data_IF_901687384092
#
_entry.id   IF_901687384092
#
_cell.length_a   1.000
_cell.length_b   1.000
_cell.length_c   1.000
_cell.angle_alpha   90.00
_cell.angle_beta   90.00
_cell.angle_gamma   90.00
#
_symmetry.space_group_name_H-M   'P 1'
#
loop_
_entity.id
_entity.type
_entity.pdbx_description
1 polymer ?
#
# COMPACT_ATOMS: atom_id res chain seq x y z
N UNK A 1 17.00 -10.88 22.81
CA UNK A 1 18.49 -11.65 22.55
C UNK A 1 19.40 -11.01 23.09
N UNK A 2 20.88 -10.61 23.93
CA UNK A 2 21.57 -9.24 23.92
C UNK A 2 22.25 -9.42 23.47
N UNK A 3 22.85 -10.67 22.44
CA UNK A 3 23.34 -10.70 21.01
C UNK A 3 22.89 -11.19 20.03
N UNK A 4 23.29 -10.87 18.59
CA UNK A 4 22.99 -11.95 17.57
C UNK A 4 23.95 -12.10 16.60
N UNK A 5 24.00 -12.77 16.24
CA UNK A 5 25.30 -12.67 15.14
C UNK A 5 24.98 -13.57 14.04
N UNK A 6 24.79 -12.44 12.75
CA UNK A 6 24.32 -12.93 11.80
C UNK A 6 25.56 -13.98 10.81
N UNK A 7 25.18 -14.67 10.05
CA UNK A 7 25.62 -15.25 9.11
C UNK A 7 26.72 -16.45 9.39
N UNK A 8 26.17 -16.67 11.03
CA UNK A 8 26.88 -18.19 11.61
C UNK A 8 26.60 -19.36 10.51
N UNK A 9 25.55 -19.75 10.01
CA UNK A 9 25.14 -20.72 9.61
C UNK A 9 24.18 -20.48 8.50
N UNK A 10 23.86 -21.10 7.16
CA UNK A 10 22.77 -21.16 6.21
C UNK A 10 21.63 -20.50 6.88
N UNK A 11 21.07 -19.77 6.71
CA UNK A 11 19.63 -19.18 6.90
C UNK A 11 18.87 -19.26 6.04
N UNK A 12 17.62 -20.01 6.58
CA UNK A 12 16.01 -20.70 5.89
C UNK A 12 15.72 -18.97 4.86
N UNK A 13 15.57 -17.67 5.80
CA UNK A 13 16.04 -16.28 5.25
C UNK A 13 16.64 -15.59 5.23
N UNK A 14 17.16 -14.72 4.05
CA UNK A 14 18.60 -13.76 4.47
C UNK A 14 18.07 -13.06 5.61
N UNK A 15 18.81 -11.59 6.45
CA UNK A 15 18.85 -10.99 7.55
C UNK A 15 17.94 -9.82 7.14
N UNK A 16 17.83 -9.31 5.83
CA UNK A 16 17.38 -8.33 5.03
C UNK A 16 15.66 -8.80 5.01
N UNK A 17 15.60 -9.99 4.48
CA UNK A 17 14.33 -10.68 4.32
C UNK A 17 13.31 -10.94 5.67
N UNK A 18 14.28 -11.06 6.78
CA UNK A 18 13.45 -11.05 8.07
C UNK A 18 13.72 -10.01 8.97
N UNK A 19 14.00 -8.39 8.90
CA UNK A 19 14.12 -7.70 8.90
C UNK A 19 12.81 -6.78 8.45
N UNK A 20 12.52 -6.97 7.05
CA UNK A 20 11.70 -6.92 6.51
C UNK A 20 10.22 -6.87 6.90
N UNK A 21 10.24 -8.59 7.26
CA UNK A 21 8.99 -9.31 8.02
C UNK A 21 8.84 -8.64 9.39
N UNK A 22 9.82 -8.40 10.25
CA UNK A 22 9.47 -7.88 11.15
C UNK A 22 8.71 -6.66 11.43
N UNK A 23 9.55 -5.56 10.29
CA UNK A 23 8.89 -4.10 10.02
C UNK A 23 7.31 -4.56 10.20
N UNK A 24 7.00 -5.13 8.81
CA UNK A 24 5.29 -5.53 8.58
C UNK A 24 4.43 -6.08 9.87
N UNK A 25 5.35 -7.08 10.48
CA UNK A 25 4.78 -7.81 11.94
C UNK A 25 4.18 -6.53 13.00
N UNK A 26 5.58 -5.51 13.46
CA UNK A 26 5.13 -4.72 13.76
C UNK A 26 4.37 -3.60 13.65
N UNK A 27 4.41 -3.44 12.26
CA UNK A 27 3.16 -2.16 11.56
C UNK A 27 2.03 -3.21 11.45
N UNK A 28 1.45 -4.37 11.52
CA UNK A 28 0.52 -5.13 11.68
C UNK A 28 -0.12 -5.22 12.90
N UNK A 29 0.90 -4.69 13.56
CA UNK A 29 0.24 -5.16 15.03
C UNK A 29 -0.88 -4.06 15.05
N UNK A 30 -2.07 -4.36 15.75
CA UNK A 30 -3.57 -3.91 15.94
C UNK A 30 -3.33 -2.90 17.37
N UNK A 31 -2.67 -2.09 17.84
CA UNK A 31 -2.73 -1.35 19.09
C UNK A 31 -3.24 -0.01 18.55
N UNK A 32 -4.35 1.03 19.28
CA UNK A 32 -5.00 1.82 19.13
C UNK A 32 -4.23 2.92 19.63
N UNK A 33 -3.78 2.61 21.12
CA UNK A 33 -3.31 3.87 21.79
C UNK A 33 -1.94 4.02 22.08
N UNK A 34 -1.27 2.72 22.13
CA UNK A 34 -0.03 2.75 22.40
C UNK A 34 1.16 3.37 21.55
N UNK A 35 0.65 2.82 19.92
CA UNK A 35 1.74 2.14 18.92
C UNK A 35 0.83 3.42 17.97
N UNK A 36 1.73 3.84 16.94
CA UNK A 36 0.79 4.36 16.11
C UNK A 36 0.88 3.72 14.88
N UNK A 37 0.55 2.07 14.80
CA UNK A 37 0.78 1.25 14.13
C UNK A 37 -0.19 1.42 12.97
N UNK A 38 -0.49 0.85 11.90
CA UNK A 38 -1.43 0.84 10.70
C UNK A 38 -2.59 -0.58 11.29
N UNK A 39 -1.78 -1.50 11.86
CA UNK A 39 -2.77 -2.91 11.84
C UNK A 39 -2.66 -3.86 10.68
N UNK A 40 -2.96 -4.95 10.75
CA UNK A 40 -3.16 -5.67 9.87
C UNK A 40 -4.56 -5.20 8.99
N UNK A 41 -4.31 -5.07 7.33
CA UNK A 41 -5.61 -4.83 6.68
C UNK A 41 -6.59 -6.68 7.00
N UNK A 42 -7.92 -5.27 6.84
CA UNK A 42 -8.84 -5.91 6.61
C UNK A 42 -10.04 -6.10 5.89
N UNK A 43 -10.78 -6.91 5.50
CA UNK A 43 -11.57 -6.95 4.37
C UNK A 43 -12.40 -6.25 4.65
N UNK A 44 -13.16 -4.88 3.88
CA UNK A 44 -13.91 -3.91 3.50
C UNK A 44 -13.65 -2.85 2.74
N UNK A 45 -14.91 -1.97 2.91
CA UNK A 45 -15.12 -1.00 1.88
C UNK A 45 -13.96 0.24 2.24
N UNK A 46 -13.74 0.34 3.88
CA UNK A 46 -13.16 1.38 4.34
C UNK A 46 -12.03 1.71 3.91
N UNK A 47 -11.49 2.12 3.01
CA UNK A 47 -9.91 2.68 2.36
C UNK A 47 -9.01 3.27 3.26
N UNK A 48 -9.06 3.82 4.50
CA UNK A 48 -8.40 4.52 5.59
C UNK A 48 -8.58 3.74 7.03
N UNK A 49 -8.95 2.34 7.07
CA UNK A 49 -9.16 1.41 7.88
C UNK A 49 -7.73 1.33 8.55
N UNK A 50 -7.37 2.06 9.95
CA UNK A 50 -5.76 1.63 11.01
C UNK A 50 -4.99 2.89 10.35
N UNK A 51 -5.33 3.81 9.51
CA UNK A 51 -4.45 4.61 8.93
C UNK A 51 -5.41 6.11 9.29
N UNK A 52 -6.83 6.15 9.51
CA UNK A 52 -7.66 7.82 9.69
C UNK A 52 -7.47 7.71 11.62
N UNK A 53 -7.21 9.03 11.53
CA UNK A 53 -6.91 9.59 12.81
C UNK A 53 -8.12 10.65 13.20
N UNK A 54 -8.21 10.75 14.33
CA UNK A 54 -9.38 11.64 15.16
C UNK A 54 -8.06 13.35 14.83
N UNK A 55 -9.02 14.37 14.29
CA UNK A 55 -8.64 15.59 13.99
C UNK A 55 -8.82 16.56 15.17
N UNK A 56 -9.73 15.94 16.09
CA UNK A 56 -10.09 16.63 17.16
C UNK A 56 -9.25 15.87 19.03
N UNK A 57 -9.21 14.86 18.48
CA UNK A 57 -8.16 14.07 20.22
C UNK A 57 -6.99 13.61 19.65
N UNK A 58 -6.72 13.47 18.08
CA UNK A 58 -5.38 13.04 17.64
C UNK A 58 -5.36 11.13 18.21
N UNK A 59 -6.52 10.67 18.37
CA UNK A 59 -6.70 9.33 18.38
C UNK A 59 -6.92 8.31 17.21
N UNK A 60 -6.35 7.64 16.61
CA UNK A 60 -7.21 6.75 15.66
C UNK A 60 -8.11 6.40 15.91
N UNK A 61 -8.86 6.16 14.11
CA UNK A 61 -10.49 6.02 14.08
C UNK A 61 -10.39 4.58 13.95
N UNK A 62 -11.92 4.40 14.27
CA UNK A 62 -12.36 3.05 14.28
C UNK A 62 -12.84 2.40 13.26
N UNK A 63 -13.46 1.77 12.20
CA UNK A 63 -14.55 1.47 11.30
C UNK A 63 -16.03 0.95 12.26
N UNK A 64 -16.70 1.36 11.64
CA UNK A 64 -17.83 1.38 11.50
C UNK A 64 -19.05 0.75 10.75
N UNK A 65 -19.90 -0.52 10.36
CA UNK A 65 -20.87 -0.42 9.18
C UNK A 65 -22.35 0.01 10.16
N UNK A 66 -22.76 0.75 9.63
CA UNK A 66 -23.97 1.16 10.45
C UNK A 66 -24.75 1.89 9.64
N UNK A 67 -25.49 1.16 8.14
CA UNK A 67 -26.00 2.08 6.86
C UNK A 67 -24.71 2.59 6.37
N UNK A 68 -24.44 2.02 5.84
CA UNK A 68 -22.35 2.40 5.48
C UNK A 68 -21.60 2.60 6.33
N UNK A 69 -20.92 2.86 5.58
CA UNK A 69 -19.34 2.69 6.54
C UNK A 69 -19.11 4.58 7.16
N UNK A 70 -18.75 4.13 8.47
CA UNK A 70 -18.25 5.12 8.87
C UNK A 70 -17.16 5.14 9.63
N UNK A 71 -16.06 6.65 9.69
CA UNK A 71 -14.70 6.20 11.00
C UNK A 71 -15.19 6.91 12.39
N UNK A 72 -15.19 6.18 13.29
CA UNK A 72 -15.83 7.02 14.20
C UNK A 72 -14.38 7.04 15.52
N UNK A 73 -14.11 8.13 16.23
CA UNK A 73 -13.10 7.82 17.19
C UNK A 73 -13.88 7.90 18.90
N UNK A 74 -13.70 6.28 18.95
CA UNK A 74 -14.36 5.85 19.98
C UNK A 74 -12.99 6.27 21.40
N UNK A 75 -12.43 6.50 21.32
CA UNK A 75 -11.47 6.94 22.78
C UNK A 75 -12.34 7.29 23.56
N UNK A 76 -13.08 8.44 23.98
CA UNK A 76 -13.36 8.93 25.01
C UNK A 76 -14.56 8.22 25.52
N UNK A 77 -15.55 7.26 24.55
CA UNK A 77 -16.04 6.39 25.03
C UNK A 77 -15.72 4.84 25.76
N UNK A 78 -14.93 4.06 25.14
CA UNK A 78 -13.63 3.26 25.72
C UNK A 78 -13.09 3.38 27.29
N UNK A 79 -12.77 4.98 27.11
CA UNK A 79 -12.03 5.08 28.15
C UNK A 79 -12.45 5.78 29.32
N UNK A 80 -13.57 6.54 29.00
CA UNK A 80 -13.95 7.46 30.05
C UNK A 80 -15.57 7.60 30.27
N UNK A 81 -15.68 6.31 29.77
CA UNK A 81 -17.57 5.91 29.39
C UNK A 81 -18.39 7.43 28.76
N UNK A 82 -17.60 8.54 28.47
CA UNK A 82 -18.47 9.74 27.52
C UNK A 82 -18.78 9.52 26.23
N UNK A 83 -19.79 10.18 25.56
CA UNK A 83 -20.00 9.75 24.18
C UNK A 83 -18.51 9.91 22.82
N UNK A 84 -19.07 9.37 22.07
CA UNK A 84 -18.04 9.33 20.81
C UNK A 84 -17.55 10.59 20.66
N UNK A 85 -15.68 11.03 20.49
CA UNK A 85 -15.82 12.27 20.17
C UNK A 85 -15.83 12.79 18.81
N UNK A 86 -15.93 12.03 17.93
CA UNK A 86 -16.37 12.15 16.77
C UNK A 86 -16.78 10.97 15.49
N UNK A 87 -17.87 10.99 15.01
CA UNK A 87 -17.88 10.02 13.75
C UNK A 87 -18.01 10.83 12.02
N UNK A 88 -17.61 10.30 11.39
CA UNK A 88 -17.63 10.75 9.73
C UNK A 88 -17.73 9.64 8.66
N UNK A 89 -19.00 9.96 7.84
CA UNK A 89 -19.31 9.32 6.65
C UNK A 89 -17.84 9.00 5.76
N UNK A 90 -17.85 7.51 6.09
CA UNK A 90 -16.01 7.61 4.96
C UNK A 90 -16.49 7.60 3.36
N UNK A 91 -17.76 7.19 3.16
CA UNK A 91 -17.29 7.54 1.45
C UNK A 91 -17.33 8.71 1.12
N UNK A 92 -17.47 9.88 1.33
CA UNK A 92 -16.26 11.35 0.84
C UNK A 92 -15.19 11.24 1.48
N UNK A 93 -14.91 11.07 2.17
CA UNK A 93 -13.25 11.26 2.87
C UNK A 93 -12.47 10.13 2.29
N UNK A 94 -12.75 8.78 1.77
CA UNK A 94 -12.41 7.86 0.89
C UNK A 94 -12.03 8.09 -0.48
N UNK A 95 -13.47 9.09 -0.74
CA UNK A 95 -13.14 9.66 -2.33
C UNK A 95 -11.92 10.82 -2.42
N UNK A 96 -12.03 11.67 -1.69
CA UNK A 96 -11.29 13.10 -1.69
C UNK A 96 -9.44 12.17 -1.10
N UNK A 97 -9.52 11.33 -0.51
CA UNK A 97 -8.13 10.46 -0.45
C UNK A 97 -7.99 9.84 -1.54
N UNK A 98 -8.76 8.91 -2.11
CA UNK A 98 -8.49 8.08 -3.49
C UNK A 98 -7.77 9.14 -4.46
N UNK A 99 -8.71 10.19 -4.66
CA UNK A 99 -8.18 11.16 -5.59
C UNK A 99 -6.83 11.81 -5.24
N UNK A 100 -6.76 12.27 -4.27
CA UNK A 100 -5.58 12.96 -3.86
C UNK A 100 -4.38 11.92 -4.09
N UNK A 101 -4.16 10.86 -3.47
CA UNK A 101 -3.63 9.63 -4.23
C UNK A 101 -3.32 9.99 -5.19
N UNK A 102 -4.31 9.26 -5.99
CA UNK A 102 -4.19 9.22 -7.52
C UNK A 102 -3.55 10.23 -8.48
N UNK A 103 -3.55 11.87 -7.86
CA UNK A 103 -3.55 12.59 -8.73
C UNK A 103 -1.65 12.64 -8.40
N UNK A 104 -1.17 11.97 -6.93
CA UNK A 104 0.15 12.07 -6.30
C UNK A 104 0.96 11.17 -7.73
N UNK A 105 0.18 10.18 -7.66
CA UNK A 105 0.56 9.06 -8.72
C UNK A 105 0.50 9.35 -10.19
N UNK A 106 0.24 10.04 -10.63
CA UNK A 106 -0.02 10.45 -12.14
C UNK A 106 0.92 10.36 -13.24
N UNK A 107 1.99 11.45 -12.25
CA UNK A 107 3.82 11.63 -13.06
C UNK A 107 4.22 10.17 -13.21
N UNK A 108 4.33 9.45 -12.02
CA UNK A 108 4.74 8.15 -12.42
C UNK A 108 4.20 7.13 -13.32
N UNK A 109 3.00 7.18 -13.27
CA UNK A 109 1.72 6.13 -14.29
C UNK A 109 2.40 6.61 -15.52
N UNK A 110 2.24 7.54 -16.02
CA UNK A 110 2.61 8.33 -17.11
C UNK A 110 4.10 8.03 -17.64
N UNK A 111 5.14 7.82 -17.20
CA UNK A 111 6.79 7.03 -17.09
C UNK A 111 6.59 6.09 -16.94
N UNK A 112 6.04 4.95 -16.44
CA UNK A 112 5.58 3.60 -16.60
C UNK A 112 4.76 3.04 -17.56
N UNK A 113 4.46 3.65 -17.63
CA UNK A 113 3.25 3.54 -19.22
C UNK A 113 4.24 3.83 -20.47
N UNK A 114 5.28 5.27 -20.66
CA UNK A 114 5.96 5.54 -21.38
C UNK A 114 6.75 4.60 -21.87
N UNK A 115 7.63 4.14 -20.16
CA UNK A 115 8.36 3.32 -20.50
C UNK A 115 7.98 1.59 -21.06
N UNK A 116 6.87 1.30 -20.19
CA UNK A 116 6.42 -0.15 -21.63
C UNK A 116 6.24 -0.19 -22.97
N UNK A 117 5.53 1.59 -23.51
CA UNK A 117 5.44 1.31 -24.44
C UNK A 117 6.88 1.44 -25.23
N UNK A 118 7.83 2.25 -24.95
CA UNK A 118 9.26 1.84 -25.32
C UNK A 118 9.50 0.42 -25.75
N UNK A 119 8.91 0.28 -24.71
CA UNK A 119 9.69 -1.76 -24.59
C UNK A 119 8.97 -2.54 -25.77
N UNK A 120 7.82 -2.03 -25.99
CA UNK A 120 6.76 -2.76 -26.65
C UNK A 120 7.39 -2.23 -28.45
N UNK A 121 8.06 -0.91 -28.45
CA UNK A 121 8.36 -0.63 -29.98
C UNK A 121 9.43 -1.50 -30.08
N UNK A 122 10.40 -0.99 -29.52
CA UNK A 122 11.45 -2.37 -29.38
C UNK A 122 11.64 -3.35 -29.62
N UNK A 123 10.20 -3.97 -29.32
CA UNK A 123 10.58 -5.77 -29.73
C UNK A 123 9.70 -6.14 -31.26
N UNK A 124 9.08 -4.91 -31.22
CA UNK A 124 8.23 -4.99 -32.44
C UNK A 124 9.41 -4.52 -33.77
N UNK A 125 10.17 -3.88 -33.35
CA UNK A 125 11.37 -3.05 -34.31
C UNK A 125 12.44 -4.32 -34.62
N UNK A 126 12.75 -5.01 -33.74
CA UNK A 126 13.36 -5.67 -33.79
C UNK A 126 13.36 -7.11 -34.94
N UNK A 127 11.78 -7.57 -34.17
CA UNK A 127 11.13 -8.36 -35.09
C UNK A 127 11.21 -7.86 -36.41
N UNK A 128 10.68 -6.80 -36.72
CA UNK A 128 10.64 -6.57 -38.37
C UNK A 128 11.82 -6.53 -38.91
N UNK A 129 12.98 -6.07 -37.96
CA UNK A 129 14.30 -6.27 -38.40
C UNK A 129 14.95 -7.77 -38.84
N UNK A 130 14.50 -8.68 -37.87
CA UNK A 130 14.72 -10.06 -38.26
C UNK A 130 14.27 -10.71 -39.74
N UNK A 131 12.71 -9.97 -39.82
CA UNK A 131 12.02 -10.44 -40.91
C UNK A 131 12.78 -9.77 -42.01
N UNK A 132 13.02 -8.14 -42.34
CA UNK A 132 13.61 -8.06 -43.45
C UNK A 132 14.91 -8.62 -43.87
N UNK A 133 16.14 -8.59 -42.63
CA UNK A 133 17.45 -9.77 -43.28
C UNK A 133 16.76 -10.83 -43.39
N UNK A 134 15.64 -11.63 -43.23
CA UNK A 134 15.44 -13.34 -43.70
C UNK A 134 15.06 -13.25 -45.05
N UNK A 135 14.72 -12.28 -45.42
CA UNK A 135 14.45 -12.14 -46.82
C UNK A 135 15.34 -11.38 -47.97
N UNK A 136 16.24 -10.15 -47.63
CA UNK A 136 17.54 -10.37 -48.17
C UNK A 136 18.15 -11.57 -48.27
N UNK A 137 18.30 -12.72 -46.76
CA UNK A 137 19.14 -13.77 -47.14
C UNK A 137 18.16 -14.12 -48.35
N UNK A 138 17.50 -14.46 -48.65
CA UNK A 138 16.32 -15.61 -49.73
C UNK A 138 16.95 -14.88 -50.95
N UNK A 139 16.88 -13.78 -50.89
CA UNK A 139 16.90 -12.84 -52.78
C UNK A 139 17.89 -12.82 -52.98
N UNK A 140 19.47 -13.07 -52.34
CA UNK A 140 20.30 -13.22 -52.89
C UNK A 140 21.17 -14.73 -52.67
N UNK A 141 20.25 -15.83 -52.65
CA UNK A 141 20.49 -17.16 -52.80
C UNK A 141 19.77 -17.70 -54.03
#
# INVERSE_FOLDING_TARGET
>A
WRIVVKDRYPPYIDWLTYEKIRDVVRDNRAEYMRIKTRGAPRNGELLLHGIAWCGRCGHKMYVRYKGGGEYVCNHLRSHTGLPACQHIRASRVDAAVADAFLTALAPAEIDALSRARRAQQQVENSLRSSAERELELKRYA
#
